data_IF_571531649396
#
_entry.id   IF_571531649396
#
_cell.length_a   1.000
_cell.length_b   1.000
_cell.length_c   1.000
_cell.angle_alpha   90.00
_cell.angle_beta   90.00
_cell.angle_gamma   90.00
#
_symmetry.space_group_name_H-M   'P 1'
#
loop_
_entity.id
_entity.type
_entity.pdbx_description
1 polymer ?
#
# COMPACT_ATOMS: atom_id res chain seq x y z
N UNK A 1 17.07 -4.27 7.96
CA UNK A 1 15.11 -4.47 8.72
C UNK A 1 14.54 -3.06 8.74
N UNK A 2 15.20 -2.36 9.77
CA UNK A 2 15.02 -0.86 9.68
C UNK A 2 14.98 0.28 8.57
N UNK A 3 15.61 -0.06 7.52
CA UNK A 3 15.99 0.40 6.46
C UNK A 3 14.16 0.06 5.73
N UNK A 4 14.44 -1.31 5.65
CA UNK A 4 12.85 -1.93 4.73
C UNK A 4 11.61 -1.65 5.64
N UNK A 5 11.30 -1.18 6.59
CA UNK A 5 10.43 -0.75 7.65
C UNK A 5 9.96 0.57 7.54
N UNK A 6 11.25 0.99 7.10
CA UNK A 6 11.37 2.89 6.72
C UNK A 6 10.76 2.79 5.80
N UNK A 7 11.64 2.06 5.28
CA UNK A 7 11.02 2.28 3.45
C UNK A 7 9.23 2.34 3.01
N UNK A 8 8.73 1.25 3.55
CA UNK A 8 7.58 0.47 3.63
C UNK A 8 6.71 1.39 4.38
N UNK A 9 6.51 2.04 5.71
CA UNK A 9 6.24 3.23 6.17
C UNK A 9 6.18 4.55 4.82
N UNK A 10 7.15 4.53 4.65
CA UNK A 10 7.16 5.96 3.31
C UNK A 10 6.43 5.51 2.23
N UNK A 11 6.54 4.09 1.74
CA UNK A 11 5.31 3.97 0.77
C UNK A 11 3.86 4.04 0.95
N UNK A 12 3.74 3.43 2.07
CA UNK A 12 2.64 3.46 2.64
C UNK A 12 1.65 4.44 2.93
N UNK A 13 2.24 5.89 3.02
CA UNK A 13 1.98 7.31 3.21
C UNK A 13 1.90 7.59 2.08
N UNK A 14 2.74 7.49 0.80
CA UNK A 14 2.44 8.38 -0.48
C UNK A 14 1.71 7.43 -1.04
N UNK A 15 1.21 6.03 -1.04
CA UNK A 15 0.19 5.83 -1.82
C UNK A 15 -1.12 6.30 -1.10
N UNK A 16 -1.42 6.64 0.37
CA UNK A 16 -2.70 6.95 0.88
C UNK A 16 -2.60 8.27 0.46
N UNK A 17 -1.35 9.15 0.42
CA UNK A 17 -1.78 10.57 -0.41
C UNK A 17 -2.07 10.77 -1.62
N UNK A 18 -1.89 9.55 -2.51
CA UNK A 18 -2.07 9.33 -3.70
C UNK A 18 -3.63 9.18 -3.89
N UNK A 19 -3.89 8.66 -2.77
CA UNK A 19 -5.81 7.87 -3.31
C UNK A 19 -6.35 9.11 -2.04
N UNK A 20 -5.72 9.65 -1.48
CA UNK A 20 -6.53 10.82 -1.12
C UNK A 20 -6.81 12.21 -1.58
N UNK A 21 -6.10 12.23 -2.32
CA UNK A 21 -5.99 13.64 -3.88
C UNK A 21 -6.56 12.96 -4.97
N UNK A 22 -6.52 11.80 -5.25
CA UNK A 22 -7.26 11.55 -6.57
C UNK A 22 -8.98 11.43 -5.71
N UNK A 23 -9.35 11.54 -4.77
CA UNK A 23 -10.98 11.12 -4.39
C UNK A 23 -11.10 12.81 -4.17
N UNK A 24 -10.35 13.50 -3.85
CA UNK A 24 -10.54 15.20 -3.93
C UNK A 24 -11.02 15.50 -4.88
N UNK A 25 -9.87 15.12 -5.83
CA UNK A 25 -10.14 15.39 -7.48
C UNK A 25 -11.45 15.37 -7.96
N UNK A 26 -11.73 13.80 -7.89
CA UNK A 26 -12.95 13.44 -8.27
C UNK A 26 -14.49 13.81 -7.33
N UNK A 27 -14.16 14.31 -6.13
CA UNK A 27 -15.77 14.43 -5.64
C UNK A 27 -15.35 15.74 -6.37
N UNK A 28 -14.98 16.79 -6.40
CA UNK A 28 -15.04 18.39 -6.59
C UNK A 28 -14.80 18.18 -8.46
N UNK A 29 -14.50 17.46 -9.34
CA UNK A 29 -13.96 18.19 -10.71
C UNK A 29 -15.28 17.27 -11.31
N UNK A 30 -16.45 17.48 -11.88
CA UNK A 30 -17.35 17.28 -13.31
C UNK A 30 -18.72 16.31 -12.37
N UNK A 31 -19.05 15.80 -11.97
CA UNK A 31 -20.60 15.36 -11.51
C UNK A 31 -20.98 14.28 -12.35
N UNK A 32 -20.08 13.13 -12.44
CA UNK A 32 -20.63 12.09 -13.67
C UNK A 32 -21.34 11.32 -12.33
N UNK A 33 -22.47 11.31 -12.14
CA UNK A 33 -23.05 9.92 -11.72
C UNK A 33 -23.61 8.98 -13.16
N UNK A 34 -23.12 7.49 -12.47
CA UNK A 34 -23.89 6.64 -12.84
C UNK A 34 -23.53 6.63 -14.47
N UNK A 35 -22.39 5.63 -14.75
CA UNK A 35 -22.61 4.48 -15.79
C UNK A 35 -21.55 2.99 -16.08
N UNK A 36 -20.92 3.13 -14.64
CA UNK A 36 -19.86 1.91 -14.68
C UNK A 36 -19.06 1.01 -13.15
N UNK A 37 -20.55 1.66 -13.02
CA UNK A 37 -20.62 1.37 -10.76
C UNK A 37 -21.02 0.28 -10.50
N UNK A 38 -20.37 -1.20 -11.46
CA UNK A 38 -20.81 -2.50 -10.54
C UNK A 38 -19.48 -3.74 -10.75
N UNK A 39 -18.64 -3.30 -11.97
CA UNK A 39 -17.29 -4.07 -12.23
C UNK A 39 -16.43 -4.11 -11.74
N UNK A 40 -15.81 -3.17 -10.63
CA UNK A 40 -14.45 -3.91 -10.05
C UNK A 40 -14.70 -2.71 -8.74
N UNK A 41 -15.40 -3.28 -7.66
CA UNK A 41 -15.42 -2.64 -6.29
C UNK A 41 -14.25 -2.55 -5.46
N UNK A 42 -13.05 -2.92 -5.80
CA UNK A 42 -11.84 -2.87 -4.78
C UNK A 42 -10.78 -1.96 -5.43
N UNK A 43 -10.59 -2.37 -6.35
CA UNK A 43 -9.59 -1.59 -7.55
C UNK A 43 -9.63 -0.39 -8.00
N UNK A 44 -10.67 0.02 -8.04
CA UNK A 44 -11.36 1.43 -8.58
C UNK A 44 -11.16 2.50 -7.95
N UNK A 45 -9.89 3.44 -9.09
CA UNK A 45 -9.62 4.90 -7.84
C UNK A 45 -10.70 5.87 -7.59
N UNK A 46 -11.85 5.24 -7.81
CA UNK A 46 -13.20 6.08 -7.58
C UNK A 46 -13.49 5.43 -6.28
N UNK A 47 -13.11 4.57 -5.78
CA UNK A 47 -13.38 3.68 -4.42
C UNK A 47 -12.31 3.85 -3.34
N UNK A 48 -12.14 4.87 -2.70
CA UNK A 48 -10.78 5.18 -1.99
C UNK A 48 -11.05 4.71 -0.40
N UNK A 49 -12.09 4.80 -0.21
CA UNK A 49 -12.66 3.79 1.20
C UNK A 49 -11.98 2.79 0.90
N UNK A 50 -12.28 1.85 -0.24
CA UNK A 50 -11.81 0.48 -0.49
C UNK A 50 -10.06 0.27 -0.53
N UNK A 51 -9.61 1.39 -0.92
CA UNK A 51 -8.08 1.08 -1.22
C UNK A 51 -7.03 2.02 0.74
N UNK A 52 -7.71 2.81 0.70
CA UNK A 52 -7.44 2.94 2.08
C UNK A 52 -7.71 2.01 3.43
N UNK A 53 -8.49 1.14 3.05
CA UNK A 53 -8.87 0.51 4.14
C UNK A 53 -7.85 -0.99 3.60
N UNK A 54 -7.43 -0.92 2.69
CA UNK A 54 -6.09 -2.03 2.19
C UNK A 54 -4.99 -1.21 2.38
N UNK A 55 -4.40 -0.21 2.62
CA UNK A 55 -3.27 0.46 2.79
C UNK A 55 -3.38 0.65 4.67
N UNK A 56 -4.49 0.56 5.12
CA UNK A 56 -4.63 0.97 6.55
C UNK A 56 -4.11 -1.17 7.02
N UNK A 57 -5.07 -2.16 6.30
CA UNK A 57 -4.67 -3.07 6.40
C UNK A 57 -2.81 -3.93 6.50
N UNK A 58 -2.02 -2.99 5.31
CA UNK A 58 -0.76 -3.51 5.12
C UNK A 58 0.28 -2.59 5.96
N UNK A 59 -0.57 -1.32 6.75
CA UNK A 59 0.29 -0.64 7.73
C UNK A 59 0.13 -1.45 9.27
N UNK A 60 -1.10 -2.10 9.34
CA UNK A 60 -1.25 -3.19 10.66
C UNK A 60 -0.26 -3.97 10.82
N UNK A 61 -0.26 -5.10 9.47
CA UNK A 61 0.53 -5.88 9.17
C UNK A 61 1.98 -5.46 9.45
N UNK A 62 2.79 -4.48 9.58
CA UNK A 62 3.64 -3.70 9.42
C UNK A 62 3.82 -3.79 10.61
N UNK A 63 2.79 -2.96 11.45
CA UNK A 63 3.38 -2.85 13.17
C UNK A 63 3.18 -3.81 14.05
N UNK A 64 2.86 -4.75 13.41
CA UNK A 64 2.58 -6.14 14.35
C UNK A 64 3.77 -7.24 13.82
N UNK A 65 4.84 -6.98 12.54
CA UNK A 65 5.65 -7.56 12.10
C UNK A 65 7.08 -6.99 13.31
N UNK A 66 6.85 -6.03 12.94
CA UNK A 66 7.87 -4.66 13.87
C UNK A 66 7.61 -5.18 15.57
N UNK A 67 6.30 -4.98 15.85
CA UNK A 67 6.00 -5.23 17.16
C UNK A 67 6.53 -7.16 17.81
N UNK A 68 6.01 -7.66 17.13
CA UNK A 68 6.33 -9.45 16.92
C UNK A 68 8.06 -9.64 17.40
N UNK A 69 9.18 -9.04 16.92
CA UNK A 69 10.51 -8.80 16.83
C UNK A 69 11.26 -10.39 17.04
N UNK A 70 10.36 -11.20 16.40
CA UNK A 70 10.98 -13.00 16.98
C UNK A 70 10.07 -13.72 16.58
N UNK A 71 10.58 -13.78 15.18
CA UNK A 71 10.41 -15.27 14.28
C UNK A 71 11.26 -15.21 12.88
N UNK A 72 12.09 -16.61 12.81
CA UNK A 72 12.37 -16.46 11.40
C UNK A 72 12.13 -16.34 9.92
N UNK A 73 10.36 -16.04 10.20
CA UNK A 73 9.48 -15.96 9.22
C UNK A 73 8.89 -14.50 9.04
N UNK A 74 9.08 -13.25 9.76
CA UNK A 74 8.88 -12.18 9.83
C UNK A 74 9.64 -11.39 8.50
N UNK A 75 10.72 -12.15 7.81
CA UNK A 75 11.61 -11.27 6.94
C UNK A 75 10.59 -11.96 5.53
N UNK A 76 10.23 -12.75 5.25
CA UNK A 76 9.69 -13.46 3.66
C UNK A 76 8.54 -12.49 3.64
N UNK A 77 7.66 -11.93 5.16
CA UNK A 77 6.34 -10.92 5.14
C UNK A 77 6.92 -9.33 4.34
N UNK A 78 7.42 -8.81 5.00
CA UNK A 78 8.19 -7.61 4.75
C UNK A 78 8.77 -7.62 3.33
N UNK A 79 9.51 -8.20 2.43
CA UNK A 79 9.75 -8.56 1.73
C UNK A 79 8.80 -8.80 0.23
N UNK A 80 7.82 -9.77 0.89
CA UNK A 80 6.60 -9.30 0.27
C UNK A 80 5.63 -8.38 -0.25
N UNK A 81 5.44 -7.59 0.70
CA UNK A 81 4.85 -6.21 1.05
C UNK A 81 5.75 -4.90 0.39
N UNK A 82 7.43 -5.26 0.30
CA UNK A 82 8.39 -4.88 -0.81
C UNK A 82 8.05 -4.60 -2.11
N UNK A 83 7.66 -5.74 -2.61
CA UNK A 83 6.95 -6.67 -4.19
C UNK A 83 6.54 -5.91 -5.27
N UNK A 84 5.60 -4.92 -4.42
CA UNK A 84 4.76 -3.54 -5.52
C UNK A 84 5.96 -2.45 -5.91
N UNK A 85 6.75 -2.29 -5.22
CA UNK A 85 7.54 -1.18 -5.05
C UNK A 85 9.03 -1.45 -5.65
N UNK A 86 9.23 -2.58 -6.09
CA UNK A 86 10.37 -3.42 -6.89
C UNK A 86 11.42 -2.44 -7.70
N UNK A 87 10.79 -1.58 -8.73
CA UNK A 87 10.76 -0.57 -9.55
C UNK A 87 11.59 0.69 -8.89
N UNK A 88 10.92 0.93 -7.71
CA UNK A 88 11.46 2.20 -6.68
C UNK A 88 12.64 2.42 -6.88
N UNK A 89 13.39 3.45 -7.04
CA UNK A 89 14.77 3.55 -7.17
C UNK A 89 15.59 3.48 -5.43
N UNK A 90 14.62 3.73 -4.68
CA UNK A 90 15.32 3.86 -3.53
C UNK A 90 15.16 1.74 -2.64
N UNK A 91 14.23 1.01 -3.88
CA UNK A 91 13.97 -0.04 -3.66
C UNK A 91 15.42 -1.05 -3.66
N UNK A 92 15.75 -1.92 -2.78
CA UNK A 92 17.56 -2.54 -2.58
C UNK A 92 16.98 -3.96 -3.02
N UNK A 93 18.30 -4.59 -3.99
CA UNK A 93 17.70 -5.42 -4.12
C UNK A 93 17.70 -6.92 -3.42
N UNK A 94 18.37 -6.57 -2.26
CA UNK A 94 18.31 -7.32 -0.63
C UNK A 94 17.35 -7.73 -0.34
N UNK A 95 15.91 -6.53 -0.40
CA UNK A 95 14.81 -6.68 -0.39
C UNK A 95 13.74 -7.75 -0.63
N UNK A 96 14.11 -8.06 -2.22
CA UNK A 96 13.78 -9.07 -3.09
C UNK A 96 13.43 -10.67 -1.93
N UNK A 97 12.65 -11.17 -2.24
CA UNK A 97 12.17 -12.80 -1.59
C UNK A 97 13.13 -13.40 -2.41
N UNK A 98 13.94 -14.49 -2.01
CA UNK A 98 14.86 -15.21 -2.47
C UNK A 98 14.06 -16.78 -3.23
N UNK A 99 13.07 -16.71 -2.93
CA UNK A 99 12.36 -17.95 -3.29
C UNK A 99 11.53 -18.09 -4.24
#
# INVERSE_FOLDING_TARGET
MDDLNAFLRARLDEDEHRIRQAAEDYFYGDGHGDAVNRWFDRWSPQNPDGMLTEINAKRRMLEEAVRLERYDGQFEFLELLALPYAEHPNYRPEWRPVR
#
